data_IF_100102547240
#
_entry.id   IF_100102547240
#
_cell.length_a   1.000
_cell.length_b   1.000
_cell.length_c   1.000
_cell.angle_alpha   90.00
_cell.angle_beta   90.00
_cell.angle_gamma   90.00
#
_symmetry.space_group_name_H-M   'P 1'
#
loop_
_entity.id
_entity.type
_entity.pdbx_description
1 polymer ?
#
# COMPACT_ATOMS: atom_id res chain seq x y z
N UNK A 1 -14.77 2.53 -9.87
CA UNK A 1 -14.20 3.29 -9.43
C UNK A 1 -13.11 3.50 -10.38
N UNK A 2 -12.96 4.84 -10.94
CA UNK A 2 -11.75 5.02 -12.27
C UNK A 2 -10.79 5.36 -11.81
N UNK A 3 -9.86 4.37 -12.79
CA UNK A 3 -8.39 4.80 -12.51
C UNK A 3 -8.03 5.91 -12.31
N UNK A 4 -6.56 5.72 -11.76
CA UNK A 4 -5.76 7.63 -11.04
C UNK A 4 -5.47 7.86 -12.23
N UNK A 5 -5.81 9.00 -12.53
CA UNK A 5 -5.36 10.08 -13.76
C UNK A 5 -4.94 11.24 -12.39
N UNK A 6 -3.59 11.21 -13.10
CA UNK A 6 -2.65 12.88 -12.11
C UNK A 6 -3.77 14.00 -13.35
N UNK A 7 -4.00 14.82 -12.62
CA UNK A 7 -4.37 16.52 -12.51
C UNK A 7 -2.98 17.82 -13.25
N UNK A 8 -1.82 16.77 -12.40
CA UNK A 8 -0.56 17.82 -12.82
C UNK A 8 0.47 16.94 -12.60
N UNK A 9 1.39 17.16 -13.16
CA UNK A 9 2.97 16.01 -13.13
C UNK A 9 3.48 16.86 -12.88
N UNK A 10 5.05 16.64 -11.83
CA UNK A 10 6.27 17.55 -12.00
C UNK A 10 7.13 16.34 -12.84
N UNK A 11 8.26 16.62 -13.30
CA UNK A 11 9.12 15.62 -13.98
C UNK A 11 10.71 16.89 -13.35
N UNK A 12 11.77 15.74 -12.60
CA UNK A 12 13.05 16.34 -12.32
C UNK A 12 13.95 16.08 -13.90
N UNK A 13 14.04 16.85 -14.06
CA UNK A 13 15.58 16.86 -15.42
C UNK A 13 16.10 15.42 -15.59
N UNK A 14 16.65 15.07 -14.78
CA UNK A 14 17.59 13.85 -14.70
C UNK A 14 16.48 12.30 -14.82
N UNK A 15 15.16 12.48 -14.83
CA UNK A 15 14.94 11.48 -15.05
C UNK A 15 14.28 11.46 -16.76
N UNK A 16 14.69 12.01 -17.06
CA UNK A 16 14.19 12.32 -18.39
C UNK A 16 15.99 11.72 -19.36
N UNK A 17 16.51 10.84 -18.64
CA UNK A 17 18.19 10.24 -18.89
C UNK A 17 17.45 8.87 -18.94
N UNK A 18 16.34 8.40 -18.31
CA UNK A 18 15.93 7.60 -18.34
C UNK A 18 14.60 6.66 -19.27
N UNK A 19 14.97 5.47 -19.90
CA UNK A 19 13.87 5.23 -20.84
C UNK A 19 12.22 5.61 -19.76
N UNK A 20 11.67 4.89 -19.20
CA UNK A 20 10.57 5.35 -18.29
C UNK A 20 10.42 6.66 -18.28
N UNK A 21 11.48 7.47 -18.21
CA UNK A 21 10.90 9.27 -18.00
C UNK A 21 10.33 9.69 -19.17
N UNK A 22 11.32 9.15 -20.19
CA UNK A 22 10.96 9.94 -21.56
C UNK A 22 9.70 9.15 -21.79
N UNK A 23 9.28 8.01 -21.54
CA UNK A 23 7.72 7.09 -21.92
C UNK A 23 6.61 7.92 -21.16
N UNK A 24 6.99 8.46 -19.83
CA UNK A 24 6.29 9.34 -18.99
C UNK A 24 5.50 10.39 -19.35
N UNK A 25 7.00 10.90 -20.27
CA UNK A 25 6.52 12.53 -20.64
C UNK A 25 5.53 12.01 -21.59
N UNK A 26 6.12 11.79 -22.77
CA UNK A 26 5.25 11.54 -23.89
C UNK A 26 4.41 11.28 -23.75
N UNK A 27 3.96 10.06 -22.91
CA UNK A 27 2.41 9.68 -22.66
C UNK A 27 1.62 10.93 -21.67
N UNK A 28 2.32 11.46 -21.05
CA UNK A 28 1.41 12.70 -19.89
C UNK A 28 1.21 14.35 -20.99
N UNK A 29 2.14 14.21 -22.10
CA UNK A 29 1.67 14.96 -23.25
C UNK A 29 0.75 14.82 -24.07
N UNK A 30 1.02 13.48 -24.18
CA UNK A 30 -0.58 13.24 -25.37
C UNK A 30 -1.95 13.02 -24.86
N UNK A 31 -1.40 12.83 -23.40
CA UNK A 31 -3.22 13.27 -22.83
C UNK A 31 -3.45 14.80 -22.13
N UNK A 32 -2.38 15.47 -22.97
CA UNK A 32 -2.80 16.87 -22.79
C UNK A 32 -2.53 17.50 -21.03
N UNK A 33 -1.41 16.49 -20.34
CA UNK A 33 -1.77 16.99 -19.16
C UNK A 33 -0.80 18.43 -18.74
N UNK A 34 -0.93 19.28 -17.43
CA UNK A 34 -0.19 20.00 -17.23
C UNK A 34 1.19 19.60 -16.64
N UNK A 35 2.80 19.81 -17.54
CA UNK A 35 3.76 19.57 -17.16
C UNK A 35 4.50 20.22 -16.27
N UNK A 36 5.06 20.27 -15.08
CA UNK A 36 5.97 21.12 -14.94
C UNK A 36 7.39 20.48 -14.66
N UNK A 37 8.48 21.21 -14.45
CA UNK A 37 9.84 21.06 -13.95
C UNK A 37 10.12 20.98 -12.42
N UNK A 38 10.02 20.03 -12.01
CA UNK A 38 10.88 19.87 -10.61
C UNK A 38 12.65 19.82 -10.42
N UNK A 39 13.26 20.32 -8.97
CA UNK A 39 14.68 20.02 -8.79
C UNK A 39 14.87 18.81 -8.58
N UNK A 40 13.89 18.19 -7.54
CA UNK A 40 13.68 17.29 -6.89
C UNK A 40 12.36 17.07 -6.65
N UNK A 41 12.31 15.60 -6.61
CA UNK A 41 10.96 15.13 -6.38
C UNK A 41 10.57 15.21 -4.50
N UNK A 42 11.94 16.00 -3.67
CA UNK A 42 11.62 15.57 -2.25
C UNK A 42 10.83 17.48 -2.27
N UNK A 43 11.36 18.19 -3.15
CA UNK A 43 10.70 19.48 -3.07
C UNK A 43 10.00 20.37 -4.01
N UNK A 44 8.77 19.34 -4.21
CA UNK A 44 8.08 20.04 -5.06
C UNK A 44 7.22 21.73 -5.30
N UNK A 45 7.40 22.20 -5.73
CA UNK A 45 6.90 23.75 -5.24
C UNK A 45 5.30 23.78 -6.23
N UNK A 46 4.76 25.06 -5.44
CA UNK A 46 3.85 25.80 -6.64
C UNK A 46 2.70 24.82 -6.69
N UNK A 47 2.20 23.69 -5.96
CA UNK A 47 0.89 22.74 -6.19
C UNK A 47 -0.17 23.90 -5.60
N UNK A 48 -1.23 23.86 -6.58
CA UNK A 48 -2.52 24.92 -6.72
C UNK A 48 -2.72 24.85 -5.07
N UNK A 49 -3.49 25.57 -4.12
CA UNK A 49 -4.35 25.82 -3.24
C UNK A 49 -3.81 27.17 -2.12
N UNK A 50 -5.08 27.46 -2.17
CA UNK A 50 -5.28 29.02 -1.00
C UNK A 50 -4.74 28.28 0.30
N UNK A 51 -5.03 26.98 0.84
CA UNK A 51 -5.02 26.89 2.19
C UNK A 51 -4.77 25.47 2.71
N UNK A 52 -4.11 24.90 3.21
CA UNK A 52 -3.46 23.42 3.72
C UNK A 52 -4.01 22.26 2.65
N UNK A 53 -5.99 22.48 2.84
CA UNK A 53 -6.66 21.57 2.95
C UNK A 53 -6.20 21.19 1.40
N UNK A 54 -6.16 22.57 0.61
CA UNK A 54 -6.57 22.66 -0.70
C UNK A 54 -5.24 22.41 -1.21
N UNK A 55 -4.30 22.17 -1.06
CA UNK A 55 -3.00 22.00 -1.39
C UNK A 55 -2.87 20.54 -1.28
N UNK A 56 -3.64 19.88 -0.27
CA UNK A 56 -2.99 18.58 0.25
C UNK A 56 -4.16 17.57 -0.54
N UNK A 57 -5.36 17.92 -0.91
CA UNK A 57 -6.19 17.18 -2.02
C UNK A 57 -5.66 17.64 -2.99
N UNK A 58 -5.05 19.06 -3.44
CA UNK A 58 -4.20 18.85 -4.92
C UNK A 58 -3.11 18.44 -5.27
N UNK A 59 -2.42 17.74 -4.04
CA UNK A 59 -1.29 17.24 -4.12
C UNK A 59 -1.73 15.41 -4.36
N UNK A 60 -2.57 15.16 -3.71
CA UNK A 60 -3.02 14.19 -3.79
C UNK A 60 -3.71 13.59 -5.54
N UNK A 61 -3.94 14.84 -6.05
CA UNK A 61 -4.01 14.24 -7.56
C UNK A 61 -2.29 15.52 -8.37
N UNK A 62 -0.93 14.71 -7.68
CA UNK A 62 -0.48 15.51 -8.44
C UNK A 62 0.77 13.95 -8.69
N UNK A 63 1.36 13.68 -9.87
CA UNK A 63 2.24 12.84 -10.10
C UNK A 63 3.80 13.60 -9.69
N UNK A 64 4.57 13.16 -9.82
CA UNK A 64 5.91 13.48 -9.61
C UNK A 64 7.07 12.46 -10.09
N UNK A 65 7.61 12.20 -11.08
CA UNK A 65 8.61 11.45 -11.75
C UNK A 65 10.24 11.91 -11.65
N UNK A 66 10.35 10.98 -10.80
CA UNK A 66 11.76 11.36 -10.34
C UNK A 66 12.42 10.57 -10.10
N UNK A 67 14.26 10.56 -10.00
CA UNK A 67 15.07 9.27 -9.78
C UNK A 67 15.63 9.40 -8.53
N UNK A 68 14.92 7.71 -7.95
CA UNK A 68 15.83 7.01 -6.60
C UNK A 68 17.21 7.15 -6.42
N UNK A 69 17.67 8.40 -5.37
CA UNK A 69 18.76 8.56 -5.31
C UNK A 69 19.52 7.50 -4.34
N UNK A 70 18.79 7.52 -3.27
CA UNK A 70 18.85 6.59 -1.92
C UNK A 70 18.48 5.14 -2.39
N UNK A 71 19.76 4.22 -3.00
CA UNK A 71 19.81 3.07 -2.98
C UNK A 71 19.64 1.84 -1.65
N UNK A 72 19.93 2.44 -0.61
CA UNK A 72 19.60 2.03 0.77
C UNK A 72 18.20 1.49 0.73
N UNK A 73 17.69 0.20 1.01
CA UNK A 73 16.31 0.10 1.00
C UNK A 73 16.31 -0.04 3.14
N UNK A 74 15.19 0.07 3.07
CA UNK A 74 14.67 0.00 4.81
C UNK A 74 14.19 -0.84 4.72
N UNK A 75 14.49 -1.51 6.28
CA UNK A 75 13.17 -2.88 6.57
C UNK A 75 12.09 -2.67 6.39
N UNK A 76 11.47 -3.73 6.29
CA UNK A 76 9.92 -4.21 5.88
C UNK A 76 9.38 -4.91 6.70
N UNK A 77 9.92 -5.39 8.42
CA UNK A 77 9.49 -6.37 9.30
C UNK A 77 8.28 -6.15 9.78
N UNK A 78 7.43 -6.61 10.14
CA UNK A 78 7.44 -8.15 9.79
C UNK A 78 7.01 -8.51 8.47
N UNK A 79 6.40 -7.81 7.33
CA UNK A 79 5.92 -7.77 5.97
C UNK A 79 7.76 -8.61 5.06
N UNK A 80 8.40 -7.78 5.02
CA UNK A 80 9.43 -8.65 4.24
C UNK A 80 11.00 -8.38 4.94
N UNK A 81 12.11 -8.69 4.22
CA UNK A 81 13.35 -7.92 5.40
C UNK A 81 13.59 -6.81 4.51
N UNK A 82 13.12 -5.92 3.08
CA UNK A 82 13.39 -4.90 2.40
C UNK A 82 12.08 -4.34 2.10
N UNK A 83 11.96 -2.91 1.87
CA UNK A 83 10.76 -2.04 1.28
C UNK A 83 11.64 -1.85 -0.19
N UNK A 84 11.20 -2.30 -1.35
CA UNK A 84 11.58 -2.14 -2.71
C UNK A 84 11.06 -0.48 -2.79
N UNK A 85 11.80 0.45 -3.65
CA UNK A 85 11.47 2.14 -3.50
C UNK A 85 11.19 2.02 -4.83
N UNK A 86 9.69 1.66 -5.30
CA UNK A 86 9.44 2.15 -6.60
C UNK A 86 8.66 3.22 -6.78
N UNK A 87 7.67 3.81 -6.04
CA UNK A 87 7.05 4.99 -5.55
C UNK A 87 6.70 4.79 -3.98
N UNK A 88 6.48 6.38 -4.01
CA UNK A 88 6.21 6.89 -2.80
C UNK A 88 4.58 7.79 -2.67
N UNK A 89 3.59 7.57 -2.20
CA UNK A 89 2.49 8.76 -2.00
C UNK A 89 0.96 7.67 -2.12
N UNK A 90 -0.03 8.28 -2.37
CA UNK A 90 -1.03 7.61 -2.69
C UNK A 90 -2.28 8.07 -3.12
N UNK A 91 -2.87 8.22 -3.86
CA UNK A 91 -4.20 9.40 -4.47
C UNK A 91 -5.15 8.84 -3.71
N UNK A 92 -5.70 7.82 -2.26
CA UNK A 92 -6.83 7.12 -1.82
C UNK A 92 -6.80 8.17 -0.37
N UNK A 93 -8.08 8.31 -0.19
CA UNK A 93 -8.49 9.39 1.27
C UNK A 93 -8.32 8.32 2.42
N UNK A 94 -7.35 7.64 2.82
CA UNK A 94 -7.60 6.57 4.21
C UNK A 94 -7.73 7.74 4.78
N UNK A 95 -8.33 7.82 6.27
CA UNK A 95 -8.58 9.00 7.26
C UNK A 95 -7.98 8.56 7.97
N UNK A 96 -6.95 7.53 8.59
CA UNK A 96 -6.41 6.43 9.42
C UNK A 96 -4.92 6.24 8.62
N UNK A 97 -4.36 6.67 7.58
CA UNK A 97 -3.48 6.34 6.66
C UNK A 97 -2.00 6.82 7.34
N UNK A 98 -0.60 5.89 7.91
CA UNK A 98 0.06 6.20 8.56
C UNK A 98 1.09 6.72 7.76
N UNK A 99 1.03 6.93 6.48
CA UNK A 99 1.61 8.03 5.63
C UNK A 99 1.60 9.34 5.82
N UNK A 100 0.56 9.75 6.26
CA UNK A 100 -0.07 11.25 6.54
C UNK A 100 1.21 11.67 7.67
N UNK A 101 1.85 10.60 8.51
CA UNK A 101 3.23 11.65 9.18
C UNK A 101 4.36 10.65 8.60
N UNK A 102 4.43 9.41 7.88
CA UNK A 102 5.78 9.08 7.57
C UNK A 102 6.29 9.85 6.12
N UNK A 103 5.49 10.26 5.58
CA UNK A 103 5.42 11.25 4.64
C UNK A 103 5.72 12.66 4.73
N UNK A 104 5.29 13.05 5.90
CA UNK A 104 5.17 14.66 6.39
C UNK A 104 4.68 15.49 5.72
N UNK A 105 5.37 16.28 4.81
CA UNK A 105 4.96 17.19 3.90
C UNK A 105 4.50 17.00 2.95
N UNK A 106 4.96 15.83 1.90
CA UNK A 106 4.93 15.16 0.92
C UNK A 106 3.84 14.45 0.47
N UNK A 107 2.44 15.34 0.56
CA UNK A 107 0.93 14.45 0.18
C UNK A 107 0.84 13.88 -1.07
N UNK A 108 2.10 14.15 -1.81
CA UNK A 108 2.19 13.76 -3.55
C UNK A 108 2.31 12.28 -4.00
N UNK A 109 1.88 11.73 -5.09
CA UNK A 109 2.59 10.42 -5.65
C UNK A 109 3.71 10.93 -6.07
N UNK A 110 5.01 10.00 -6.25
CA UNK A 110 6.43 9.94 -6.60
C UNK A 110 6.44 8.60 -7.26
N UNK A 111 7.08 8.38 -8.57
CA UNK A 111 7.34 7.23 -9.14
C UNK A 111 8.65 7.42 -9.57
N UNK A 112 9.63 6.45 -9.50
CA UNK A 112 11.02 6.31 -9.77
C UNK A 112 11.17 5.89 -10.80
N UNK A 113 12.40 6.33 -11.59
CA UNK A 113 12.50 5.81 -13.39
C UNK A 113 13.84 4.88 -13.37
N UNK A 114 14.83 5.18 -12.11
CA UNK A 114 15.81 4.35 -12.33
C UNK A 114 15.53 2.62 -11.85
N UNK A 115 14.71 1.75 -12.65
CA UNK A 115 14.13 0.64 -12.11
C UNK A 115 15.90 -0.36 -12.38
N UNK A 116 16.55 -0.13 -13.33
CA UNK A 116 17.78 -1.00 -13.71
C UNK A 116 18.68 -0.88 -12.15
N UNK A 117 19.23 0.30 -11.82
CA UNK A 117 19.65 0.38 -10.13
C UNK A 117 18.97 0.06 -9.53
N UNK A 118 17.86 0.01 -8.63
CA UNK A 118 16.96 -0.28 -7.77
C UNK A 118 16.90 -2.13 -8.08
N UNK A 119 16.93 -2.69 -8.91
CA UNK A 119 17.27 -3.68 -9.17
C UNK A 119 18.32 -4.64 -8.99
N UNK A 120 19.41 -3.59 -9.36
CA UNK A 120 20.67 -4.19 -8.88
C UNK A 120 20.89 -4.12 -7.78
N UNK A 121 20.21 -3.52 -6.90
CA UNK A 121 20.81 -3.17 -5.68
C UNK A 121 19.59 -4.62 -4.73
N UNK A 122 18.35 -4.47 -5.35
CA UNK A 122 18.00 -5.90 -4.79
C UNK A 122 18.28 -7.15 -5.16
N UNK A 123 19.29 -7.44 -5.84
CA UNK A 123 20.03 -8.42 -6.52
C UNK A 123 20.74 -8.33 -5.35
N UNK A 124 22.07 -7.59 -4.94
CA UNK A 124 22.88 -7.46 -4.18
C UNK A 124 22.79 -7.99 -2.34
N UNK A 125 21.14 -7.70 -2.45
CA UNK A 125 20.32 -7.93 -1.12
C UNK A 125 19.76 -9.46 -0.92
N UNK A 126 19.85 -10.02 -2.07
CA UNK A 126 19.58 -11.63 -2.28
C UNK A 126 20.60 -12.12 -2.46
N UNK A 127 21.80 -11.74 -2.84
CA UNK A 127 23.06 -12.28 -2.92
C UNK A 127 23.96 -12.29 -1.71
N UNK A 128 23.49 -11.38 -0.68
CA UNK A 128 24.31 -11.27 0.64
C UNK A 128 23.45 -12.51 1.81
N UNK A 129 22.18 -12.72 1.33
CA UNK A 129 21.82 -13.82 1.96
C UNK A 129 21.76 -14.79 1.57
N UNK A 130 22.30 -15.39 0.56
CA UNK A 130 22.15 -16.75 0.45
C UNK A 130 22.53 -17.70 1.38
N UNK A 131 22.05 -18.67 1.32
CA UNK A 131 20.97 -19.35 0.77
C UNK A 131 19.13 -19.29 1.03
N UNK A 132 19.41 -18.34 1.69
CA UNK A 132 17.98 -17.54 2.41
C UNK A 132 17.37 -16.87 1.69
N UNK A 133 15.81 -17.22 1.45
CA UNK A 133 15.02 -16.13 0.77
C UNK A 133 15.20 -15.01 1.28
N UNK A 134 14.98 -13.71 0.15
CA UNK A 134 14.60 -12.36 0.72
C UNK A 134 13.55 -12.14 0.00
N UNK A 135 12.69 -10.86 0.80
CA UNK A 135 11.44 -10.95 0.58
C UNK A 135 11.58 -9.66 0.78
N UNK A 136 10.87 -8.79 -0.50
CA UNK A 136 10.82 -7.44 -0.44
C UNK A 136 9.07 -6.61 -0.64
N UNK A 137 9.12 -6.01 0.10
CA UNK A 137 7.66 -5.16 0.29
C UNK A 137 7.79 -3.93 -1.04
N UNK A 138 6.95 -4.04 -2.20
CA UNK A 138 6.91 -2.70 -3.05
C UNK A 138 6.03 -1.59 -2.45
N UNK A 139 4.58 -1.96 -1.34
CA UNK A 139 3.37 -1.18 -1.09
C UNK A 139 4.30 -0.68 0.45
N UNK A 140 5.19 -0.14 0.82
CA UNK A 140 5.67 0.21 2.51
C UNK A 140 5.02 1.81 2.41
N UNK A 141 5.35 2.57 1.19
CA UNK A 141 4.71 3.66 1.55
C UNK A 141 4.14 4.27 0.34
N UNK A 142 3.35 3.40 -0.60
CA UNK A 142 2.48 3.85 -2.14
C UNK A 142 1.38 2.86 -1.74
N UNK A 143 0.29 2.75 -2.72
CA UNK A 143 -0.66 2.49 -2.87
C UNK A 143 0.12 1.79 -4.51
N UNK A 144 1.43 0.94 -4.26
CA UNK A 144 2.05 0.55 -5.73
C UNK A 144 0.72 0.17 -7.07
N UNK A 145 0.16 -0.87 -6.88
CA UNK A 145 -0.88 -1.52 -7.57
C UNK A 145 -1.95 -0.33 -8.33
N UNK A 146 -2.36 0.93 -7.85
CA UNK A 146 -3.20 1.65 -7.76
C UNK A 146 -2.48 2.72 -8.77
N UNK A 147 -1.32 2.82 -8.93
CA UNK A 147 -0.56 3.58 -10.56
C UNK A 147 0.26 2.86 -10.96
N UNK A 148 0.02 1.79 -10.99
CA UNK A 148 1.42 0.68 -12.12
C UNK A 148 0.24 0.68 -13.30
N UNK A 149 -0.93 1.18 -13.71
CA UNK A 149 -1.35 0.88 -15.28
C UNK A 149 -0.59 3.07 -15.58
N UNK A 150 -0.04 3.44 -15.23
CA UNK A 150 0.74 4.03 -15.56
C UNK A 150 1.95 4.32 -16.15
N UNK A 151 2.49 3.74 -14.98
CA UNK A 151 4.16 3.11 -15.01
C UNK A 151 4.61 1.84 -15.79
N UNK A 152 3.89 0.77 -15.97
CA UNK A 152 4.28 -0.62 -15.22
C UNK A 152 5.52 -0.84 -14.96
N UNK A 153 6.10 -0.36 -13.68
CA UNK A 153 7.11 -0.25 -13.04
C UNK A 153 6.86 -1.77 -12.00
N UNK A 154 5.87 -1.87 -11.34
CA UNK A 154 5.53 -3.25 -11.05
C UNK A 154 5.57 -4.20 -11.87
N UNK A 155 4.81 -4.20 -12.93
CA UNK A 155 4.75 -5.42 -13.58
C UNK A 155 6.25 -5.84 -14.05
N UNK A 156 7.16 -4.61 -14.38
CA UNK A 156 8.53 -5.24 -14.36
C UNK A 156 9.50 -5.83 -13.58
N UNK A 157 8.71 -5.16 -12.30
CA UNK A 157 9.32 -5.88 -10.91
C UNK A 157 8.87 -7.00 -10.43
N UNK A 158 7.83 -7.38 -10.95
CA UNK A 158 7.49 -8.79 -10.82
C UNK A 158 7.64 -9.71 -11.43
N UNK A 159 8.53 -9.87 -12.80
CA UNK A 159 9.36 -10.02 -13.85
C UNK A 159 10.69 -10.49 -13.22
N UNK A 160 11.02 -9.13 -12.83
CA UNK A 160 12.12 -9.35 -12.68
C UNK A 160 12.58 -10.06 -11.24
N UNK A 161 11.59 -10.51 -9.90
CA UNK A 161 11.56 -11.26 -9.26
C UNK A 161 11.27 -12.59 -9.91
N UNK A 162 10.13 -12.71 -10.31
CA UNK A 162 10.17 -14.08 -11.05
C UNK A 162 11.28 -14.79 -11.91
N UNK A 163 11.96 -13.99 -12.33
CA UNK A 163 13.45 -14.76 -12.69
C UNK A 163 14.51 -15.28 -11.75
N UNK A 164 14.00 -14.78 -10.65
CA UNK A 164 15.28 -14.71 -8.95
C UNK A 164 15.02 -16.10 -8.77
N UNK A 165 16.00 -16.99 -8.26
CA UNK A 165 16.06 -17.74 -7.24
C UNK A 165 16.29 -18.04 -5.85
N UNK A 166 16.03 -16.62 -5.41
CA UNK A 166 16.26 -16.17 -3.78
C UNK A 166 15.32 -15.26 -3.21
N UNK A 167 14.77 -14.83 -4.33
CA UNK A 167 14.07 -13.35 -4.40
C UNK A 167 12.23 -13.64 -4.28
N UNK A 168 11.98 -12.70 -3.26
CA UNK A 168 10.22 -13.10 -3.65
C UNK A 168 9.73 -11.09 -3.39
N UNK A 169 8.80 -11.04 -4.04
CA UNK A 169 7.99 -9.83 -3.89
C UNK A 169 6.90 -10.32 -3.57
N UNK A 170 6.14 -8.66 -2.42
CA UNK A 170 5.01 -8.94 -2.30
C UNK A 170 4.70 -7.63 -2.02
N UNK A 171 3.51 -7.37 -2.28
CA UNK A 171 2.78 -6.25 -2.10
C UNK A 171 1.32 -6.36 -1.72
N UNK A 172 0.39 -5.30 -1.18
CA UNK A 172 -0.41 -4.80 -0.96
C UNK A 172 -1.44 -3.90 -1.85
N UNK A 173 -2.83 -3.92 -1.93
CA UNK A 173 -3.42 -3.09 -2.53
C UNK A 173 -4.89 -2.63 -1.94
N UNK A 174 -5.33 -1.56 -2.10
CA UNK A 174 -6.88 -0.98 -1.86
C UNK A 174 -7.20 -0.66 -3.62
N UNK A 175 -6.79 -1.03 -4.76
CA UNK A 175 -7.74 -1.28 -6.31
C UNK A 175 -7.78 -2.03 -6.72
N UNK A 176 -8.27 -1.99 -7.54
CA UNK A 176 -8.95 -3.10 -8.51
C UNK A 176 -8.48 -2.97 -9.56
N UNK A 177 -7.80 -1.89 -10.32
CA UNK A 177 -6.86 -1.99 -11.07
C UNK A 177 -5.74 -2.88 -12.12
N UNK A 178 -5.73 -3.97 -11.93
CA UNK A 178 -5.20 -4.80 -11.98
C UNK A 178 -5.14 -5.99 -13.21
N UNK A 179 -5.88 -5.24 -14.36
CA UNK A 179 -5.83 -6.27 -15.43
C UNK A 179 -4.60 -6.20 -16.45
N UNK A 180 -3.48 -4.97 -16.39
CA UNK A 180 -2.55 -5.34 -17.07
C UNK A 180 -0.69 -5.94 -16.17
N UNK A 181 -1.68 -6.40 -15.23
CA UNK A 181 -0.74 -7.44 -14.46
C UNK A 181 -1.01 -9.02 -14.34
N UNK A 182 -2.01 -9.57 -14.69
CA UNK A 182 -2.69 -10.36 -15.43
C UNK A 182 -2.38 -11.62 -16.20
N UNK A 183 -1.21 -10.64 -17.19
CA UNK A 183 -0.47 -11.69 -18.09
C UNK A 183 1.26 -11.75 -17.51
N UNK A 184 1.67 -10.71 -16.50
CA UNK A 184 3.40 -10.51 -16.05
C UNK A 184 4.22 -12.33 -15.78
N UNK A 185 4.97 -12.86 -15.73
CA UNK A 185 5.52 -13.46 -15.76
C UNK A 185 6.38 -14.25 -14.17
N UNK A 186 5.08 -13.74 -13.21
CA UNK A 186 5.66 -13.82 -11.89
C UNK A 186 6.19 -15.25 -11.30
N UNK A 187 6.37 -16.35 -12.09
CA UNK A 187 6.65 -17.44 -11.74
C UNK A 187 6.54 -18.29 -10.31
N UNK A 188 5.30 -17.77 -10.02
CA UNK A 188 4.77 -18.16 -8.20
C UNK A 188 5.37 -17.13 -7.28
N UNK A 189 6.07 -16.24 -7.62
CA UNK A 189 7.80 -15.75 -6.45
C UNK A 189 6.73 -14.25 -5.85
N UNK A 190 5.49 -13.99 -6.54
CA UNK A 190 4.75 -12.69 -6.19
C UNK A 190 3.94 -12.50 -5.16
N UNK A 191 3.65 -12.39 -3.85
CA UNK A 191 2.67 -12.49 -3.16
C UNK A 191 1.34 -10.72 -3.51
N UNK A 192 0.46 -10.86 -4.00
CA UNK A 192 -0.31 -10.35 -4.44
C UNK A 192 -1.45 -10.23 -3.46
N UNK A 193 -1.84 -9.22 -2.75
CA UNK A 193 -2.67 -8.69 -1.12
C UNK A 193 -3.85 -7.80 -1.91
N UNK A 194 -4.67 -7.86 -0.83
CA UNK A 194 -5.73 -6.62 -0.78
C UNK A 194 -5.81 -6.54 0.41
N UNK A 195 -6.05 -5.32 0.85
CA UNK A 195 -6.20 -4.80 2.01
C UNK A 195 -7.99 -4.75 1.94
N UNK A 196 -8.62 -5.51 3.47
CA UNK A 196 -9.97 -5.81 3.59
C UNK A 196 -10.39 -5.56 4.90
N UNK A 197 -11.63 -4.81 5.04
CA UNK A 197 -12.02 -4.51 6.09
C UNK A 197 -13.56 -4.39 6.12
N UNK A 198 -14.35 -4.68 7.81
CA UNK A 198 -15.40 -4.31 7.90
C UNK A 198 -15.83 -3.05 7.05
N UNK A 199 -17.07 -3.29 6.78
CA UNK A 199 -17.74 -2.35 6.45
C UNK A 199 -17.78 -1.21 6.95
N UNK A 200 -17.96 -0.88 8.22
CA UNK A 200 -17.84 0.26 8.68
C UNK A 200 -16.87 0.68 8.53
N UNK A 201 -15.60 0.45 8.59
CA UNK A 201 -14.28 0.94 8.14
C UNK A 201 -14.11 1.44 6.58
N UNK A 202 -14.18 0.75 5.89
CA UNK A 202 -14.41 0.92 4.37
C UNK A 202 -15.60 2.39 3.79
N UNK A 203 -16.72 2.52 4.65
CA UNK A 203 -17.50 2.87 3.91
C UNK A 203 -17.27 4.43 4.99
N UNK A 204 -16.74 4.20 6.34
CA UNK A 204 -16.26 5.71 7.18
C UNK A 204 -14.84 6.23 7.07
N UNK A 205 -13.53 5.34 6.54
CA UNK A 205 -12.50 5.63 6.48
C UNK A 205 -11.49 5.61 5.05
N UNK A 206 -12.18 4.97 4.08
CA UNK A 206 -11.47 4.46 3.21
C UNK A 206 -11.75 5.40 1.81
N UNK A 207 -12.06 6.77 1.70
CA UNK A 207 -12.63 7.39 0.41
C UNK A 207 -11.93 7.74 -0.57
N UNK A 208 -12.07 7.15 -1.66
CA UNK A 208 -11.02 7.56 -2.97
C UNK A 208 -10.10 6.11 -3.00
N UNK A 209 -10.65 4.82 -2.52
CA UNK A 209 -10.48 3.65 -3.20
C UNK A 209 -11.43 2.97 -3.36
N UNK A 210 -11.04 1.88 -4.29
CA UNK A 210 -11.90 1.02 -4.71
C UNK A 210 -12.64 -0.42 -3.61
N UNK A 211 -13.86 -0.24 -3.74
CA UNK A 211 -14.69 -0.70 -3.10
C UNK A 211 -14.42 -2.17 -2.58
N UNK A 212 -15.33 -3.03 -1.98
CA UNK A 212 -14.88 -3.97 -1.10
C UNK A 212 -15.33 -5.28 -2.15
N UNK A 213 -16.18 -4.84 -2.97
CA UNK A 213 -16.46 -5.96 -4.09
C UNK A 213 -15.57 -5.82 -5.28
N UNK A 214 -15.18 -4.82 -5.34
CA UNK A 214 -13.99 -4.47 -6.74
C UNK A 214 -12.93 -4.76 -6.09
N UNK A 215 -12.50 -5.16 -5.15
CA UNK A 215 -11.13 -5.85 -4.56
C UNK A 215 -11.49 -7.27 -4.61
N UNK A 216 -12.57 -7.80 -4.36
CA UNK A 216 -12.56 -8.97 -4.31
C UNK A 216 -12.59 -9.40 -5.63
N UNK A 217 -13.52 -8.89 -6.64
CA UNK A 217 -12.91 -9.12 -8.15
C UNK A 217 -11.63 -9.41 -8.62
N UNK A 218 -11.14 -8.18 -8.44
CA UNK A 218 -9.81 -8.59 -8.30
C UNK A 218 -8.56 -9.81 -7.88
N UNK A 219 -9.19 -9.96 -6.66
CA UNK A 219 -8.44 -10.54 -5.94
C UNK A 219 -9.04 -12.77 -6.61
N UNK A 220 -10.19 -12.33 -7.39
CA UNK A 220 -10.68 -13.54 -7.78
C UNK A 220 -9.52 -13.56 -9.41
N UNK A 221 -9.49 -12.61 -10.11
CA UNK A 221 -8.28 -12.03 -11.68
C UNK A 221 -6.96 -12.12 -11.55
N UNK A 222 -6.50 -11.92 -10.19
CA UNK A 222 -4.65 -12.39 -10.12
C UNK A 222 -4.89 -13.87 -9.44
N UNK A 223 -5.46 -14.33 -8.63
CA UNK A 223 -5.79 -15.40 -8.45
C UNK A 223 -5.93 -16.94 -9.77
N UNK A 224 -6.74 -15.98 -10.16
CA UNK A 224 -6.96 -17.11 -11.65
C UNK A 224 -6.27 -16.90 -12.69
N UNK A 225 -4.75 -16.20 -12.90
CA UNK A 225 -3.57 -15.96 -13.00
C UNK A 225 -2.51 -16.51 -12.31
N UNK A 226 -3.11 -17.41 -11.04
CA UNK A 226 -1.52 -17.99 -11.04
C UNK A 226 -1.00 -17.35 -9.96
N UNK A 227 -1.42 -16.14 -9.12
CA UNK A 227 -0.61 -15.31 -8.19
C UNK A 227 -0.93 -15.77 -7.09
N UNK A 228 -0.14 -16.10 -5.85
CA UNK A 228 -0.15 -16.69 -4.62
C UNK A 228 -1.06 -15.25 -4.17
N UNK A 229 -2.29 -15.32 -3.64
CA UNK A 229 -3.13 -14.54 -2.77
C UNK A 229 -3.01 -14.36 -1.46
N UNK A 230 -3.47 -13.26 -0.68
CA UNK A 230 -3.27 -13.19 0.79
C UNK A 230 -4.14 -11.56 0.37
N UNK A 231 -4.74 -11.82 2.06
CA UNK A 231 -5.52 -10.18 2.26
C UNK A 231 -4.88 -10.02 3.81
N UNK A 232 -4.56 -8.50 3.69
CA UNK A 232 -4.52 -7.78 5.02
C UNK A 232 -5.43 -7.24 5.79
N UNK A 233 -6.01 -7.55 6.81
CA UNK A 233 -7.44 -7.07 7.56
C UNK A 233 -6.40 -5.64 8.34
N UNK A 234 -6.62 -4.51 8.10
CA UNK A 234 -6.11 -3.17 8.61
C UNK A 234 -6.35 -2.25 7.97
N UNK A 235 -6.90 -1.14 8.85
CA UNK A 235 -6.77 -1.30 10.46
C UNK A 235 -8.13 -2.01 11.28
N UNK A 236 -7.61 -2.91 12.10
CA UNK A 236 -8.57 -3.74 12.57
C UNK A 236 -9.19 -2.85 13.64
N UNK A 237 -9.97 -2.19 13.84
CA UNK A 237 -10.86 -1.36 14.32
C UNK A 237 -11.95 -1.78 15.10
N UNK A 238 -11.72 -1.28 16.59
CA UNK A 238 -12.51 -1.29 17.36
C UNK A 238 -13.76 -0.17 17.22
N UNK A 239 -15.16 -0.46 16.72
CA UNK A 239 -16.24 0.57 16.34
C UNK A 239 -17.15 -0.05 17.03
N UNK A 240 -18.29 0.23 17.51
CA UNK A 240 -19.73 -0.06 17.76
C UNK A 240 -20.47 -1.29 16.93
N UNK A 241 -20.34 -2.42 17.43
CA UNK A 241 -20.56 -3.70 16.53
C UNK A 241 -18.97 -4.42 15.80
N UNK A 242 -18.32 -4.22 16.49
CA UNK A 242 -16.65 -4.58 15.60
C UNK A 242 -16.75 -6.01 15.60
N UNK A 243 -17.55 -7.29 16.40
CA UNK A 243 -17.06 -8.54 16.15
C UNK A 243 -18.34 -9.09 15.30
N UNK A 244 -19.49 -8.87 15.16
CA UNK A 244 -20.41 -8.52 14.01
C UNK A 244 -19.76 -8.19 12.67
N UNK A 245 -19.30 -7.06 12.37
CA UNK A 245 -18.88 -6.68 11.44
C UNK A 245 -17.18 -7.33 10.89
N UNK A 246 -16.64 -7.70 11.86
CA UNK A 246 -15.65 -8.49 11.16
C UNK A 246 -16.39 -10.13 10.69
N UNK A 247 -17.64 -10.45 11.35
CA UNK A 247 -17.76 -11.85 10.72
C UNK A 247 -18.24 -11.37 9.82
N UNK A 248 -19.10 -10.62 9.95
CA UNK A 248 -19.90 -10.15 8.04
C UNK A 248 -18.95 -10.08 6.93
N UNK A 249 -17.47 -9.30 7.25
CA UNK A 249 -16.36 -9.46 6.54
C UNK A 249 -15.81 -10.65 6.24
N UNK A 250 -15.65 -11.89 6.90
CA UNK A 250 -14.92 -13.32 6.44
C UNK A 250 -15.93 -13.89 6.07
N UNK A 251 -17.31 -13.60 6.20
CA UNK A 251 -18.55 -14.63 5.74
C UNK A 251 -18.25 -14.11 4.44
N UNK A 252 -18.15 -13.06 3.90
CA UNK A 252 -18.41 -12.14 2.30
C UNK A 252 -17.56 -12.42 1.41
N UNK A 253 -16.26 -12.49 2.17
CA UNK A 253 -14.46 -12.78 1.82
C UNK A 253 -14.66 -14.24 1.62
N UNK A 254 -15.03 -15.37 2.57
CA UNK A 254 -15.39 -16.84 2.00
C UNK A 254 -16.46 -16.86 0.85
N UNK A 255 -17.48 -16.42 0.75
CA UNK A 255 -18.71 -16.75 -0.25
C UNK A 255 -18.14 -16.08 -1.57
N UNK A 256 -17.41 -15.28 -1.82
CA UNK A 256 -16.44 -14.36 -2.73
C UNK A 256 -15.92 -15.29 -3.32
N UNK A 257 -15.06 -15.95 -2.96
CA UNK A 257 -13.41 -17.20 -2.96
C UNK A 257 -14.19 -18.49 -3.08
N UNK A 258 -14.94 -18.55 -3.15
CA UNK A 258 -16.22 -20.23 -3.80
C UNK A 258 -15.24 -20.05 -5.12
N UNK A 259 -14.82 -21.56 -5.14
CA UNK A 259 -14.19 -22.02 -6.79
C UNK A 259 -12.89 -21.59 -6.97
N UNK A 260 -12.38 -20.89 -6.17
CA UNK A 260 -10.76 -20.07 -6.14
C UNK A 260 -10.26 -21.01 -5.42
N UNK A 261 -8.86 -21.29 -6.25
CA UNK A 261 -7.66 -22.33 -5.45
C UNK A 261 -7.06 -21.43 -4.62
N UNK A 262 -7.61 -21.60 -3.32
CA UNK A 262 -6.93 -21.16 -1.74
C UNK A 262 -5.60 -21.49 -1.61
N UNK A 263 -4.70 -22.83 -2.44
CA UNK A 263 -3.48 -22.90 -1.46
C UNK A 263 -2.47 -22.11 -1.51
N UNK A 264 -2.26 -21.82 -0.21
CA UNK A 264 -0.98 -20.61 0.43
C UNK A 264 -1.95 -19.49 0.57
N UNK A 265 -2.95 -19.36 0.86
CA UNK A 265 -3.67 -18.21 1.59
C UNK A 265 -3.05 -17.84 2.00
N UNK A 266 -2.71 -16.60 2.63
CA UNK A 266 -1.92 -15.90 3.79
C UNK A 266 -3.13 -14.89 4.35
N UNK A 267 -2.49 -14.22 5.76
CA UNK A 267 -3.89 -13.16 6.32
C UNK A 267 -2.07 -12.31 7.49
N UNK A 268 -2.87 -11.32 6.87
CA UNK A 268 -1.94 -10.35 8.04
C UNK A 268 -2.68 -9.15 8.76
N UNK A 269 -2.69 -9.37 9.58
CA UNK A 269 -3.45 -8.96 10.83
C UNK A 269 -2.58 -7.55 11.59
N UNK A 270 -3.39 -6.50 11.62
CA UNK A 270 -2.82 -4.82 11.71
C UNK A 270 -3.86 -4.70 12.68
N UNK A 271 -3.98 -3.83 13.73
CA UNK A 271 -4.63 -3.21 14.67
C UNK A 271 -4.21 -1.72 14.14
N UNK A 272 -5.53 -1.12 14.31
CA UNK A 272 -5.35 0.32 14.42
C UNK A 272 -4.37 1.21 15.15
N UNK A 273 -3.66 1.55 14.80
CA UNK A 273 -2.61 2.31 15.47
C UNK A 273 -2.13 4.06 14.90
N UNK A 274 -1.80 5.19 15.85
CA UNK A 274 -1.45 6.52 15.62
C UNK A 274 -0.72 6.72 15.95
N UNK A 275 -0.31 7.99 15.97
CA UNK A 275 0.78 8.71 16.80
C UNK A 275 0.23 10.27 17.17
N UNK A 276 0.79 10.72 17.92
CA UNK A 276 0.28 12.15 18.65
C UNK A 276 0.18 12.80 17.23
N UNK A 277 1.50 12.81 16.59
CA UNK A 277 1.45 13.98 14.93
C UNK A 277 0.07 13.79 14.23
N UNK A 278 0.13 12.17 14.06
CA UNK A 278 -1.32 11.93 13.04
C UNK A 278 -2.69 12.59 13.40
N UNK A 279 -2.70 12.07 14.76
CA UNK A 279 -4.27 13.05 14.82
C UNK A 279 -3.94 14.16 14.84
N UNK A 280 -3.25 15.14 14.97
CA UNK A 280 -3.34 16.67 14.48
C UNK A 280 -3.49 16.77 13.23
N UNK A 281 -2.92 16.15 12.66
CA UNK A 281 -2.99 16.35 11.40
C UNK A 281 -4.21 15.84 10.46
N UNK A 282 -4.79 14.58 10.99
CA UNK A 282 -5.93 14.02 10.47
C UNK A 282 -7.31 14.66 10.32
N UNK A 283 -7.22 15.43 11.97
CA UNK A 283 -8.30 16.59 12.11
C UNK A 283 -8.32 17.88 11.25
N UNK A 284 -7.27 18.23 10.67
CA UNK A 284 -6.91 19.24 10.34
C UNK A 284 -7.48 18.90 8.64
N UNK A 285 -6.95 17.31 7.93
CA UNK A 285 -7.38 17.39 6.82
C UNK A 285 -8.97 16.41 6.56
N UNK A 286 -9.51 16.08 8.13
CA UNK A 286 -10.48 15.32 7.40
C UNK A 286 -11.26 15.53 8.63
N UNK A 287 -11.95 16.93 8.90
CA UNK A 287 -12.57 17.61 9.98
C UNK A 287 -13.78 16.65 10.10
N UNK A 288 -14.55 16.13 9.65
CA UNK A 288 -15.61 15.36 10.02
C UNK A 288 -15.63 13.53 9.63
N UNK A 289 -13.89 13.24 10.42
CA UNK A 289 -13.65 11.91 10.56
C UNK A 289 -14.39 11.53 11.83
N UNK A 290 -15.31 10.07 11.08
CA UNK A 290 -15.47 9.59 12.96
C UNK A 290 -14.43 8.54 13.65
N UNK A 291 -13.13 8.78 12.91
CA UNK A 291 -11.95 8.15 13.80
C UNK A 291 -11.89 8.58 14.98
N UNK A 292 -11.60 7.52 15.73
CA UNK A 292 -11.71 7.90 17.46
C UNK A 292 -9.98 7.83 17.35
N UNK A 293 -9.30 9.00 17.78
CA UNK A 293 -8.03 8.53 18.45
C UNK A 293 -7.36 9.56 19.57
N UNK A 294 -8.85 9.06 20.72
CA UNK A 294 -8.51 8.84 21.70
C UNK A 294 -7.74 8.23 22.83
N UNK A 295 -6.46 9.23 23.41
CA UNK A 295 -5.15 8.74 23.31
C UNK A 295 -5.23 8.11 25.03
N UNK A 296 -6.08 8.46 25.95
CA UNK A 296 -6.55 8.47 27.14
C UNK A 296 -7.24 6.20 26.79
N UNK A 297 -7.92 5.98 26.27
CA UNK A 297 -7.92 4.65 25.68
C UNK A 297 -7.10 4.09 25.22
N UNK A 298 -5.81 4.42 25.09
CA UNK A 298 -4.66 3.19 24.26
C UNK A 298 -3.63 3.16 25.02
N UNK A 299 -2.79 2.33 24.67
CA UNK A 299 -1.38 1.80 25.29
C UNK A 299 -0.38 2.96 24.38
N UNK A 300 0.36 3.76 25.05
CA UNK A 300 2.07 3.90 24.41
C UNK A 300 2.93 2.90 24.12
N UNK A 301 3.24 2.84 23.15
CA UNK A 301 4.30 1.77 22.75
C UNK A 301 5.15 2.72 22.57
N UNK A 302 6.56 2.58 22.70
CA UNK A 302 7.96 3.10 22.30
C UNK A 302 8.26 3.11 21.18
N UNK A 303 8.32 3.81 20.40
CA UNK A 303 9.49 3.14 18.74
C UNK A 303 10.90 3.12 18.95
N UNK A 304 11.29 2.28 18.44
CA UNK A 304 13.16 1.97 18.13
C UNK A 304 13.43 3.16 18.03
N UNK A 305 13.53 4.22 17.65
CA UNK A 305 14.09 5.68 17.26
C UNK A 305 13.40 6.73 17.34
N UNK A 306 12.68 6.43 18.94
CA UNK A 306 11.78 7.97 19.85
C UNK A 306 11.13 7.99 19.11
N UNK A 307 9.88 7.98 18.15
CA UNK A 307 8.75 8.35 18.35
C UNK A 307 8.02 6.72 18.44
N UNK A 308 7.37 7.04 19.53
CA UNK A 308 5.91 5.55 19.94
C UNK A 308 4.64 6.03 18.79
N UNK A 309 4.20 5.04 18.90
CA UNK A 309 2.52 4.49 18.88
C UNK A 309 1.85 4.53 19.69
N UNK A 310 0.66 4.91 19.51
CA UNK A 310 -0.54 3.89 20.55
C UNK A 310 -1.57 3.21 20.14
N UNK A 311 -1.68 2.07 20.52
CA UNK A 311 -2.20 1.07 20.12
C UNK A 311 -3.24 0.46 21.19
N UNK A 312 -4.61 -0.60 21.07
CA UNK A 312 -5.24 -0.65 22.25
C UNK A 312 -4.47 -1.50 23.38
N UNK A 313 -5.35 -1.11 24.24
CA UNK A 313 -4.87 -1.45 25.35
C UNK A 313 -4.59 -3.42 24.94
N UNK A 314 -4.34 -3.87 25.89
CA UNK A 314 -3.28 -5.25 25.65
C UNK A 314 -4.50 -6.36 26.14
N UNK A 315 -5.54 -6.61 26.85
CA UNK A 315 -6.80 -6.91 26.70
C UNK A 315 -7.61 -7.04 25.19
N UNK A 316 -7.80 -5.60 24.77
CA UNK A 316 -8.76 -5.27 23.53
C UNK A 316 -7.91 -5.61 22.28
N UNK A 317 -6.32 -5.89 22.84
CA UNK A 317 -5.88 -6.12 21.48
C UNK A 317 -5.74 -7.67 21.32
N UNK A 318 -5.38 -8.40 22.39
CA UNK A 318 -6.20 -10.05 22.76
C UNK A 318 -7.07 -10.21 22.05
N UNK A 319 -8.16 -9.69 22.83
CA UNK A 319 -9.59 -9.90 21.78
C UNK A 319 -9.92 -9.59 20.73
N UNK A 320 -9.14 -9.34 20.24
CA UNK A 320 -9.25 -8.37 18.53
C UNK A 320 -8.63 -9.73 18.07
N UNK A 321 -7.29 -10.16 18.40
CA UNK A 321 -6.67 -11.13 17.53
C UNK A 321 -7.29 -12.54 17.75
N UNK A 322 -7.77 -12.96 18.89
CA UNK A 322 -8.08 -14.21 19.25
C UNK A 322 -9.78 -14.32 18.57
N UNK A 323 -10.44 -13.07 18.39
CA UNK A 323 -11.41 -12.88 17.37
C UNK A 323 -11.52 -12.85 16.17
N UNK A 324 -10.50 -12.36 15.54
CA UNK A 324 -10.43 -12.39 14.04
C UNK A 324 -9.30 -13.55 13.92
N UNK A 325 -8.36 -14.29 14.63
CA UNK A 325 -8.50 -15.77 14.33
C UNK A 325 -9.17 -16.84 14.33
N UNK A 326 -10.39 -16.73 15.38
CA UNK A 326 -11.12 -17.57 15.28
C UNK A 326 -12.08 -17.66 14.28
N UNK A 327 -12.56 -16.41 13.52
CA UNK A 327 -13.13 -16.24 12.25
C UNK A 327 -12.74 -16.33 10.75
N UNK A 328 -10.81 -16.58 11.08
CA UNK A 328 -10.44 -16.85 9.88
C UNK A 328 -9.96 -18.46 9.86
N UNK A 329 -9.94 -18.84 10.98
CA UNK A 329 -10.14 -20.35 11.18
C UNK A 329 -11.37 -21.26 10.90
N UNK A 330 -12.07 -20.78 11.10
CA UNK A 330 -13.90 -20.81 10.51
C UNK A 330 -14.25 -20.89 9.37
N UNK A 331 -13.55 -20.14 8.57
CA UNK A 331 -13.80 -19.65 7.67
C UNK A 331 -12.85 -19.82 5.95
N UNK A 332 -11.88 -19.99 6.84
CA UNK A 332 -10.70 -20.38 5.84
C UNK A 332 -9.82 -21.23 6.38
N UNK A 333 -9.70 -22.79 7.08
CA UNK A 333 -9.26 -23.69 7.81
C UNK A 333 -7.74 -23.82 6.96
N UNK A 334 -7.31 -23.81 5.95
CA UNK A 334 -6.03 -24.05 5.83
C UNK A 334 -5.04 -22.75 5.41
N UNK A 335 -5.61 -21.71 5.71
CA UNK A 335 -5.03 -20.54 5.34
C UNK A 335 -3.72 -19.68 6.61
N UNK A 336 -3.19 -19.36 6.35
CA UNK A 336 -1.95 -18.93 7.28
C UNK A 336 -2.17 -17.61 7.61
N UNK A 337 -2.17 -17.45 9.00
CA UNK A 337 -1.92 -16.38 9.78
C UNK A 337 -0.45 -15.82 10.14
N UNK A 338 0.15 -14.85 9.30
CA UNK A 338 1.47 -14.82 9.11
C UNK A 338 1.78 -13.99 10.51
N UNK A 339 0.97 -12.92 11.15
CA UNK A 339 1.26 -12.26 12.35
C UNK A 339 0.25 -11.84 13.10
N UNK A 340 -0.18 -10.85 13.89
CA UNK A 340 -0.46 -9.83 14.80
C UNK A 340 -0.24 -8.54 15.21
N UNK A 341 0.17 -7.30 14.82
CA UNK A 341 0.83 -6.37 15.33
C UNK A 341 -0.29 -5.02 15.59
#
# INVERSE_FOLDING_TARGET
MKAFEPQLVYIEPQALEYPLGRELKDKFEKMGLEIRETTSHNQVRGIPGENELQQYRNAKSTLVVGVRRTLKFDTSKPSAEYAIPLATGCMGHCHYCYLQTTLGSKPYIRTYVNLDEIFEQAQKYMDERKPEITRFEAACTSDIVGIDHLTHALKKTIEFFGESDFGQLRFVTKYHHVDHLLDAKHNGRTRFRFSVNARYVIKNFEPGTSSFDERLEAARKVAGAGYPLGFIVAPIYIHEGWKEGYYELFERLSHSLEGVNLRGLSFELIQHRFTKPAKNVIQKRYPKSKLEMDEEKRKYKWGRYGIGKYVYQTDEAKDLEETIRGYIHSFFPQAEIQYFT
#
